data_IF_983718193177
#
_entry.id   IF_983718193177
#
_cell.length_a   1.000
_cell.length_b   1.000
_cell.length_c   1.000
_cell.angle_alpha   90.00
_cell.angle_beta   90.00
_cell.angle_gamma   90.00
#
_symmetry.space_group_name_H-M   'P 1'
#
loop_
_entity.id
_entity.type
_entity.pdbx_description
1 polymer ?
#
# COMPACT_ATOMS: atom_id res chain seq x y z
N UNK A 1 -8.00 50.27 -28.51
CA UNK A 1 -8.95 49.59 -27.67
C UNK A 1 -7.86 48.57 -26.89
N UNK A 2 -7.29 48.64 -25.91
CA UNK A 2 -6.95 47.41 -25.45
C UNK A 2 -7.60 46.29 -24.28
N UNK A 3 -8.64 45.69 -25.00
CA UNK A 3 -9.14 44.38 -24.52
C UNK A 3 -8.14 42.65 -24.74
N UNK A 4 -7.44 43.17 -25.47
CA UNK A 4 -6.53 42.00 -26.02
C UNK A 4 -5.66 41.84 -24.92
N UNK A 5 -4.75 42.68 -24.37
CA UNK A 5 -3.74 42.14 -23.38
C UNK A 5 -4.05 41.64 -21.60
N UNK A 6 -5.40 42.17 -21.58
CA UNK A 6 -6.08 41.15 -20.43
C UNK A 6 -6.32 40.44 -20.53
N UNK A 7 -6.61 39.70 -21.56
CA UNK A 7 -7.15 38.13 -21.54
C UNK A 7 -6.03 37.23 -21.61
N UNK A 8 -4.53 37.73 -21.62
CA UNK A 8 -3.20 37.24 -21.83
C UNK A 8 -2.75 36.78 -20.35
N UNK A 9 -2.61 37.90 -19.87
CA UNK A 9 -2.57 38.21 -17.86
C UNK A 9 -3.40 37.50 -17.06
N UNK A 10 -4.67 37.45 -17.25
CA UNK A 10 -5.64 36.63 -16.39
C UNK A 10 -5.47 35.22 -16.60
N UNK A 11 -5.04 34.48 -17.44
CA UNK A 11 -5.72 33.03 -17.79
C UNK A 11 -4.47 32.14 -17.22
N UNK A 12 -4.60 32.40 -15.75
CA UNK A 12 -4.03 31.23 -14.76
C UNK A 12 -4.56 30.34 -14.91
N UNK A 13 -3.87 29.15 -15.68
CA UNK A 13 -3.81 27.98 -15.89
C UNK A 13 -5.75 27.65 -15.76
N UNK A 14 -6.29 27.91 -15.01
CA UNK A 14 -7.76 27.55 -14.82
C UNK A 14 -8.57 27.39 -16.48
N UNK A 15 -9.18 28.78 -16.59
CA UNK A 15 -9.48 28.94 -17.62
C UNK A 15 -8.65 27.99 -19.15
N UNK A 16 -7.59 27.44 -19.04
CA UNK A 16 -6.53 26.32 -19.92
C UNK A 16 -7.79 24.93 -19.61
N UNK A 17 -8.01 24.97 -18.40
CA UNK A 17 -9.06 23.43 -18.49
C UNK A 17 -9.90 23.14 -19.08
N UNK A 18 -10.65 24.54 -18.87
CA UNK A 18 -12.58 24.47 -19.29
C UNK A 18 -12.21 24.77 -21.09
N UNK A 19 -11.38 25.22 -20.97
CA UNK A 19 -11.07 25.82 -23.05
C UNK A 19 -10.73 24.25 -23.46
N UNK A 20 -9.74 23.32 -22.96
CA UNK A 20 -9.50 22.18 -23.25
C UNK A 20 -11.24 21.07 -23.01
N UNK A 21 -11.80 21.04 -21.75
CA UNK A 21 -13.01 20.43 -21.41
C UNK A 21 -13.84 20.66 -23.08
N UNK A 22 -13.81 21.97 -23.34
CA UNK A 22 -14.97 22.55 -24.09
C UNK A 22 -14.52 22.00 -25.63
N UNK A 23 -13.09 21.90 -25.58
CA UNK A 23 -12.59 21.63 -27.69
C UNK A 23 -12.77 20.05 -27.12
N UNK A 24 -12.38 19.17 -26.35
CA UNK A 24 -13.41 18.04 -25.97
C UNK A 24 -14.92 17.72 -26.56
N UNK A 25 -15.14 18.28 -25.62
CA UNK A 25 -16.86 18.11 -26.05
C UNK A 25 -17.66 18.36 -27.74
N UNK A 26 -16.49 19.59 -28.05
CA UNK A 26 -16.89 19.67 -29.76
C UNK A 26 -16.39 18.90 -30.18
N UNK A 27 -15.14 18.27 -30.08
CA UNK A 27 -14.64 17.01 -31.18
C UNK A 27 -15.75 15.43 -30.62
N UNK A 28 -16.14 15.39 -29.48
CA UNK A 28 -16.38 13.92 -29.15
C UNK A 28 -18.01 14.03 -28.87
N UNK A 29 -18.33 14.97 -28.39
CA UNK A 29 -19.80 15.48 -28.32
C UNK A 29 -19.82 15.21 -26.64
N UNK A 30 -21.45 16.31 -26.26
CA UNK A 30 -21.13 16.47 -24.73
C UNK A 30 -21.91 14.86 -24.09
N UNK A 31 -22.68 14.24 -24.94
CA UNK A 31 -23.00 13.06 -24.67
C UNK A 31 -22.06 11.60 -24.59
N UNK A 32 -20.55 11.94 -25.05
CA UNK A 32 -19.69 10.95 -25.27
C UNK A 32 -18.81 10.63 -24.13
N UNK A 33 -18.57 11.86 -23.40
CA UNK A 33 -17.83 12.23 -22.20
C UNK A 33 -18.34 11.08 -20.84
N UNK A 34 -19.60 11.11 -20.91
CA UNK A 34 -20.06 10.36 -19.47
C UNK A 34 -20.07 9.39 -19.98
N UNK A 35 -20.36 8.96 -21.12
CA UNK A 35 -20.60 7.27 -21.71
C UNK A 35 -18.99 6.51 -21.71
N UNK A 36 -17.78 7.14 -21.78
CA UNK A 36 -16.17 6.77 -21.31
C UNK A 36 -16.44 6.36 -20.07
N UNK A 37 -16.68 7.75 -19.62
CA UNK A 37 -16.42 7.60 -17.85
C UNK A 37 -17.23 6.86 -17.08
N UNK A 38 -17.85 6.31 -17.64
CA UNK A 38 -18.71 5.42 -16.93
C UNK A 38 -18.23 3.94 -17.65
N UNK A 39 -17.68 3.51 -19.05
CA UNK A 39 -16.97 2.49 -18.82
C UNK A 39 -15.88 2.30 -18.21
N UNK A 40 -15.00 2.92 -18.41
CA UNK A 40 -13.46 3.22 -17.69
C UNK A 40 -13.82 2.93 -16.22
N UNK A 41 -14.78 3.86 -15.61
CA UNK A 41 -14.93 3.52 -13.79
C UNK A 41 -15.18 2.41 -13.97
N UNK A 42 -16.24 1.60 -14.63
CA UNK A 42 -16.46 0.14 -14.63
C UNK A 42 -15.32 -0.79 -14.89
N UNK A 43 -14.90 -0.80 -15.38
CA UNK A 43 -13.47 -1.45 -16.12
C UNK A 43 -12.34 -0.87 -14.91
N UNK A 44 -11.91 0.16 -14.33
CA UNK A 44 -10.92 -0.05 -12.91
C UNK A 44 -11.76 -0.48 -12.14
N UNK A 45 -13.12 -0.58 -11.49
CA UNK A 45 -13.92 -1.57 -10.49
C UNK A 45 -13.41 -2.66 -10.79
N UNK A 46 -14.07 -3.17 -11.75
CA UNK A 46 -13.35 -4.75 -11.86
C UNK A 46 -11.76 -4.80 -12.19
N UNK A 47 -11.24 -4.27 -12.12
CA UNK A 47 -9.53 -3.99 -11.97
C UNK A 47 -9.16 -4.30 -10.92
N UNK A 48 -9.96 -3.33 -10.02
CA UNK A 48 -9.28 -3.50 -8.56
C UNK A 48 -9.76 -4.55 -8.09
N UNK A 49 -11.07 -5.36 -8.33
CA UNK A 49 -11.46 -6.44 -7.42
C UNK A 49 -10.93 -7.69 -7.69
N UNK A 50 -10.76 -7.91 -9.40
CA UNK A 50 -9.92 -8.99 -9.85
C UNK A 50 -8.31 -8.84 -8.88
N UNK A 51 -7.63 -7.75 -9.27
CA UNK A 51 -6.52 -7.25 -8.05
C UNK A 51 -6.39 -7.83 -6.45
N UNK A 52 -7.68 -7.64 -6.05
CA UNK A 52 -7.49 -8.40 -4.61
C UNK A 52 -7.70 -9.81 -4.42
N UNK A 53 -8.71 -10.29 -5.41
CA UNK A 53 -8.74 -11.25 -5.27
C UNK A 53 -7.14 -12.16 -5.84
N UNK A 54 -7.01 -11.91 -6.56
CA UNK A 54 -5.37 -12.29 -6.73
C UNK A 54 -4.66 -12.03 -5.87
N UNK A 55 -4.35 -11.19 -5.02
CA UNK A 55 -3.46 -10.95 -4.03
C UNK A 55 -3.99 -12.23 -2.79
N UNK A 56 -5.58 -12.44 -2.46
CA UNK A 56 -5.91 -13.30 -1.36
C UNK A 56 -5.73 -14.27 -2.12
N UNK A 57 -5.45 -15.18 -3.60
CA UNK A 57 -5.47 -15.91 -3.86
C UNK A 57 -3.82 -16.44 -4.16
N UNK A 58 -3.51 -15.50 -4.18
CA UNK A 58 -1.58 -15.55 -3.91
C UNK A 58 -1.11 -15.73 -2.24
N UNK A 59 -1.76 -15.06 -1.34
CA UNK A 59 -1.58 -15.10 -0.16
C UNK A 59 -1.92 -16.44 0.47
N UNK A 60 -2.82 -16.81 0.03
CA UNK A 60 -3.29 -18.30 0.83
C UNK A 60 -2.41 -19.13 -0.05
N UNK A 61 -2.06 -19.20 -1.45
CA UNK A 61 -1.47 -20.07 -2.38
C UNK A 61 0.09 -20.16 -1.47
N UNK A 62 0.74 -18.98 -0.93
CA UNK A 62 2.00 -19.08 -0.55
C UNK A 62 2.36 -19.43 0.71
N UNK A 63 0.44 -19.25 1.88
CA UNK A 63 0.28 -19.93 3.13
C UNK A 63 -0.12 -21.77 2.83
N UNK A 64 -0.41 -22.02 1.91
CA UNK A 64 -0.61 -23.40 2.06
C UNK A 64 0.91 -24.11 1.36
N UNK A 65 1.30 -23.76 0.46
CA UNK A 65 3.20 -23.92 0.05
C UNK A 65 4.28 -24.28 1.27
N UNK A 66 3.76 -23.18 2.30
CA UNK A 66 4.52 -22.92 3.38
C UNK A 66 3.91 -23.99 4.61
N UNK A 67 2.62 -24.86 4.17
CA UNK A 67 2.29 -25.40 5.70
C UNK A 67 2.34 -27.14 4.48
N UNK A 68 3.00 -26.88 3.42
CA UNK A 68 2.94 -28.56 2.12
C UNK A 68 4.66 -28.63 2.63
N UNK A 69 5.53 -27.29 2.80
CA UNK A 69 7.14 -27.45 2.80
C UNK A 69 7.20 -28.02 4.41
N UNK A 70 6.75 -28.40 5.41
CA UNK A 70 6.44 -29.11 6.58
C UNK A 70 7.08 -28.20 7.42
N UNK A 71 6.89 -26.48 7.27
CA UNK A 71 7.38 -25.47 8.16
C UNK A 71 6.69 -24.71 9.03
N UNK A 72 6.49 -25.75 9.90
CA UNK A 72 5.28 -25.67 10.64
C UNK A 72 5.83 -25.18 12.40
N UNK A 73 6.62 -24.42 12.39
CA UNK A 73 7.43 -23.76 13.81
C UNK A 73 7.92 -22.05 13.98
N UNK A 74 7.51 -21.46 12.49
CA UNK A 74 8.09 -20.06 12.68
C UNK A 74 6.82 -19.67 12.88
N UNK A 75 6.26 -18.84 13.70
CA UNK A 75 5.07 -18.02 13.63
C UNK A 75 5.61 -16.60 12.62
N UNK A 76 4.61 -16.40 12.00
CA UNK A 76 4.73 -15.03 11.35
C UNK A 76 4.93 -14.22 11.88
N UNK A 77 5.77 -13.41 11.93
CA UNK A 77 5.88 -11.73 12.07
C UNK A 77 5.66 -11.21 11.13
N UNK A 78 3.90 -10.96 11.44
CA UNK A 78 2.92 -10.22 9.73
C UNK A 78 2.61 -9.09 10.91
N UNK A 79 2.87 -9.24 12.16
CA UNK A 79 2.28 -7.80 12.98
C UNK A 79 3.60 -6.60 12.92
N UNK A 80 3.35 -5.29 12.75
CA UNK A 80 4.32 -4.19 13.01
C UNK A 80 4.39 -4.29 14.86
N UNK A 81 5.66 -4.99 15.02
CA UNK A 81 5.97 -4.97 16.15
C UNK A 81 5.57 -3.77 17.09
N UNK A 82 4.44 -3.58 17.95
CA UNK A 82 4.28 -2.19 18.05
C UNK A 82 4.36 -1.48 19.07
N UNK A 83 5.21 -2.71 20.42
CA UNK A 83 6.15 -2.83 21.60
C UNK A 83 7.52 -3.02 21.52
N UNK A 84 8.02 -2.43 21.88
CA UNK A 84 9.88 -2.55 22.73
C UNK A 84 9.68 -4.06 22.65
N UNK A 85 8.95 -4.51 23.66
CA UNK A 85 9.09 -5.81 24.60
C UNK A 85 9.32 -6.73 23.26
N UNK A 86 8.02 -6.61 22.82
CA UNK A 86 8.07 -7.51 21.53
C UNK A 86 9.22 -7.82 20.41
N UNK A 87 9.66 -6.28 20.08
CA UNK A 87 10.96 -6.42 19.62
C UNK A 87 12.16 -7.29 20.16
N UNK A 88 12.18 -7.00 21.53
CA UNK A 88 13.77 -7.64 22.98
C UNK A 88 13.01 -9.70 22.34
N UNK A 89 11.56 -9.81 22.42
CA UNK A 89 11.08 -11.17 22.15
C UNK A 89 11.50 -11.59 20.61
N UNK A 90 11.27 -11.13 19.84
CA UNK A 90 11.69 -11.67 18.40
C UNK A 90 13.23 -12.11 18.50
N UNK A 91 14.14 -10.97 19.05
CA UNK A 91 15.61 -11.01 19.29
C UNK A 91 15.84 -12.31 19.90
N UNK A 92 15.31 -12.36 20.91
CA UNK A 92 15.54 -13.58 21.87
C UNK A 92 15.45 -14.73 21.33
N UNK A 93 14.14 -14.56 20.62
CA UNK A 93 13.64 -16.33 20.12
C UNK A 93 14.87 -16.63 19.04
N UNK A 94 14.96 -15.30 18.19
CA UNK A 94 16.04 -15.31 16.86
C UNK A 94 17.41 -16.19 17.46
N UNK A 95 18.14 -15.69 18.75
CA UNK A 95 19.31 -16.09 19.02
C UNK A 95 18.84 -17.40 20.29
N UNK A 96 18.06 -17.99 20.66
CA UNK A 96 16.71 -19.21 20.91
C UNK A 96 17.19 -19.26 22.87
N UNK A 97 16.91 -17.59 23.13
CA UNK A 97 16.83 -17.43 24.58
C UNK A 97 15.67 -18.01 25.13
N UNK A 98 15.43 -18.27 25.95
CA UNK A 98 13.97 -18.22 26.77
C UNK A 98 13.55 -17.11 27.59
N UNK A 99 12.27 -16.29 26.92
CA UNK A 99 12.01 -15.11 27.69
C UNK A 99 10.67 -15.33 28.05
N UNK A 100 10.53 -16.57 28.70
CA UNK A 100 9.18 -17.07 29.40
C UNK A 100 9.58 -16.18 30.55
N UNK A 101 8.75 -15.28 31.46
CA UNK A 101 9.08 -14.59 32.73
C UNK A 101 10.18 -13.49 33.07
N UNK A 102 11.09 -13.25 32.21
CA UNK A 102 11.96 -12.31 32.31
C UNK A 102 11.52 -11.05 32.13
N UNK A 103 12.00 -9.89 32.98
CA UNK A 103 12.01 -8.85 32.70
C UNK A 103 12.59 -8.12 31.14
N UNK A 104 11.70 -7.33 30.62
CA UNK A 104 12.95 -6.15 29.86
C UNK A 104 14.31 -5.81 29.97
N UNK A 105 14.78 -5.30 30.99
CA UNK A 105 16.04 -5.42 31.42
C UNK A 105 16.99 -6.61 31.14
N UNK A 106 16.24 -7.41 31.97
CA UNK A 106 17.08 -9.06 31.99
C UNK A 106 17.44 -9.80 30.39
N UNK A 107 16.28 -9.60 29.23
CA UNK A 107 16.00 -9.59 27.82
C UNK A 107 17.07 -9.09 27.39
N UNK A 108 17.44 -7.51 27.55
CA UNK A 108 18.42 -6.48 26.76
C UNK A 108 19.65 -7.44 27.54
N UNK A 109 19.54 -7.38 28.41
CA UNK A 109 20.80 -8.04 29.03
C UNK A 109 21.64 -9.55 28.35
N UNK A 110 20.70 -10.60 28.31
CA UNK A 110 20.96 -11.17 27.96
C UNK A 110 20.98 -11.73 26.15
N UNK A 111 20.20 -10.74 25.73
CA UNK A 111 20.73 -10.36 24.19
C UNK A 111 22.07 -9.55 23.56
N UNK A 112 22.72 -8.56 24.72
CA UNK A 112 23.77 -8.18 24.70
C UNK A 112 24.98 -9.32 24.93
N UNK A 113 24.44 -9.91 25.85
CA UNK A 113 25.78 -10.51 26.18
C UNK A 113 26.05 -11.90 25.15
N UNK A 114 25.23 -12.15 24.20
CA UNK A 114 25.27 -13.74 22.88
C UNK A 114 25.83 -12.73 22.00
N UNK A 115 25.36 -11.96 21.79
CA UNK A 115 25.48 -10.91 20.40
C UNK A 115 27.11 -10.56 20.64
N UNK A 116 27.56 -10.01 21.75
CA UNK A 116 29.16 -9.63 22.12
C UNK A 116 29.93 -11.30 22.29
N UNK A 117 29.40 -12.48 21.31
CA UNK A 117 30.41 -13.32 21.35
C UNK A 117 31.02 -13.27 20.08
#
# INVERSE_FOLDING_TARGET
>A
MPFSGLLMMNIAGSEWIIIILVALILIFGAKRLPQVSRTFGKAVGEYEKARQQFRQEMQGAAEQARRDAGINKIPRITRPVATEREKLEMIAASLGIDFAGKSDEELKLLISQRMNV
#
